data_IF_897739713431
#
_entry.id   IF_897739713431
#
_cell.length_a   1.000
_cell.length_b   1.000
_cell.length_c   1.000
_cell.angle_alpha   90.00
_cell.angle_beta   90.00
_cell.angle_gamma   90.00
#
_symmetry.space_group_name_H-M   'P 1'
#
loop_
_entity.id
_entity.type
_entity.pdbx_description
1 polymer ?
#
# COMPACT_ATOMS: atom_id res chain seq x y z
N UNK A 1 17.30 14.35 16.20
CA UNK A 1 17.06 13.06 15.69
C UNK A 1 16.51 13.55 14.69
N UNK A 2 16.38 13.24 13.56
CA UNK A 2 15.54 13.20 12.35
C UNK A 2 14.96 11.70 11.89
N UNK A 3 13.84 11.61 12.21
CA UNK A 3 12.75 10.70 11.40
C UNK A 3 13.10 10.22 10.25
N UNK A 4 13.63 8.42 9.69
CA UNK A 4 13.38 8.55 8.73
C UNK A 4 11.91 7.48 8.51
N UNK A 5 11.07 7.48 7.36
CA UNK A 5 10.28 6.98 7.03
C UNK A 5 10.60 5.00 6.52
N UNK A 6 9.85 4.59 6.32
CA UNK A 6 10.04 3.42 5.82
C UNK A 6 10.51 3.76 4.54
N UNK A 7 9.81 4.26 3.72
CA UNK A 7 9.98 4.57 2.04
C UNK A 7 11.34 5.07 1.95
N UNK A 8 12.03 6.15 2.47
CA UNK A 8 12.82 6.30 2.70
C UNK A 8 14.07 5.62 2.80
N UNK A 9 13.69 4.14 3.94
CA UNK A 9 14.96 3.54 3.92
C UNK A 9 14.68 2.65 3.04
N UNK A 10 13.60 1.77 2.72
CA UNK A 10 13.85 0.82 1.17
C UNK A 10 14.34 1.73 0.12
N UNK A 11 14.58 2.81 -0.50
CA UNK A 11 14.88 3.23 -1.05
C UNK A 11 16.62 3.18 -1.32
N UNK A 12 17.28 3.91 -0.14
CA UNK A 12 18.50 3.89 0.57
C UNK A 12 19.21 2.89 1.13
N UNK A 13 18.58 1.89 1.97
CA UNK A 13 19.43 1.54 2.54
C UNK A 13 18.88 -0.51 2.29
N UNK A 14 17.53 -0.09 2.21
CA UNK A 14 16.88 -2.23 2.13
C UNK A 14 16.64 -1.97 0.61
N UNK A 15 16.84 -2.02 -0.37
CA UNK A 15 16.44 -1.87 -2.08
C UNK A 15 17.09 -3.09 -2.36
N UNK A 16 17.92 -3.90 -1.72
CA UNK A 16 17.82 -5.54 -2.07
C UNK A 16 17.06 -6.24 -1.78
N UNK A 17 15.23 -5.37 -1.15
CA UNK A 17 14.65 -6.14 -0.91
C UNK A 17 13.45 -6.23 -2.14
N UNK A 18 13.93 -5.40 -2.97
CA UNK A 18 12.89 -4.81 -4.59
C UNK A 18 13.89 -5.04 -5.40
N UNK A 19 15.38 -4.99 -5.41
CA UNK A 19 16.14 -5.03 -6.16
C UNK A 19 15.80 -6.32 -7.23
N UNK A 20 16.19 -6.19 -8.73
CA UNK A 20 15.71 -7.02 -9.81
C UNK A 20 14.27 -8.02 -9.40
N UNK A 21 13.72 -7.31 -8.92
CA UNK A 21 12.10 -8.08 -8.47
C UNK A 21 10.79 -7.38 -9.01
N UNK A 22 9.89 -7.90 -9.43
CA UNK A 22 8.54 -7.57 -9.83
C UNK A 22 8.05 -7.35 -8.56
N UNK A 23 8.02 -6.05 -8.15
CA UNK A 23 6.87 -5.64 -7.37
C UNK A 23 5.62 -4.99 -7.69
N UNK A 24 4.78 -5.54 -7.05
CA UNK A 24 3.37 -4.48 -6.82
C UNK A 24 3.29 -3.92 -5.40
N UNK A 25 2.54 -2.60 -5.53
CA UNK A 25 2.48 -1.72 -4.71
C UNK A 25 1.22 -1.75 -3.82
N UNK A 26 1.27 -1.41 -2.87
CA UNK A 26 -0.40 -1.14 -2.02
C UNK A 26 0.05 0.31 -1.47
N UNK A 27 -0.80 1.48 -2.07
CA UNK A 27 -0.38 2.97 -1.72
C UNK A 27 -1.60 3.71 -2.24
N UNK A 28 -1.49 5.23 -1.63
CA UNK A 28 -2.71 5.71 -1.65
C UNK A 28 -2.07 7.25 -1.89
N UNK A 29 -2.19 8.47 -1.65
CA UNK A 29 -1.73 9.45 -1.71
C UNK A 29 -0.54 10.38 -1.00
N UNK A 30 -0.49 9.61 0.44
CA UNK A 30 0.30 9.21 1.21
C UNK A 30 2.13 8.99 1.11
N UNK A 31 1.02 8.21 -0.02
CA UNK A 31 2.63 7.54 -0.21
C UNK A 31 3.83 8.32 -0.37
N UNK A 32 4.02 9.53 -0.18
CA UNK A 32 5.57 10.07 -0.81
C UNK A 32 6.51 10.36 -0.11
N UNK A 33 7.55 10.89 -0.83
CA UNK A 33 8.33 11.11 0.15
C UNK A 33 9.04 12.10 0.93
N UNK A 34 10.02 13.01 1.13
CA UNK A 34 9.80 14.19 2.14
C UNK A 34 9.93 15.68 1.13
N UNK A 35 10.32 15.09 -0.32
CA UNK A 35 10.53 15.67 -1.39
C UNK A 35 8.85 15.68 -2.14
N UNK A 36 8.07 15.03 -1.49
CA UNK A 36 6.21 14.73 -2.10
C UNK A 36 6.54 13.95 -3.16
N UNK A 37 7.72 12.77 -3.46
CA UNK A 37 7.35 12.66 -5.16
C UNK A 37 6.70 11.06 -4.48
N UNK A 38 5.99 10.29 -5.41
CA UNK A 38 5.10 9.31 -4.83
C UNK A 38 5.79 8.38 -5.28
N UNK A 39 6.09 7.17 -4.38
CA UNK A 39 6.77 6.02 -4.52
C UNK A 39 6.50 5.29 -5.54
N UNK A 40 4.92 5.33 -6.24
CA UNK A 40 4.98 4.34 -7.23
C UNK A 40 5.64 4.93 -8.61
N UNK A 41 5.75 6.47 -8.93
CA UNK A 41 6.73 7.11 -9.78
C UNK A 41 8.05 6.76 -9.54
N UNK A 42 8.84 6.26 -8.13
CA UNK A 42 10.16 6.55 -7.97
C UNK A 42 10.49 5.27 -8.45
N UNK A 43 9.37 4.15 -8.10
CA UNK A 43 9.74 2.75 -8.84
C UNK A 43 9.20 2.52 -10.46
N UNK A 44 8.69 3.09 -10.79
CA UNK A 44 8.38 3.05 -12.20
C UNK A 44 9.50 3.74 -13.12
N UNK A 45 9.97 4.91 -12.61
CA UNK A 45 11.29 5.25 -13.46
C UNK A 45 12.97 4.88 -13.02
N UNK A 46 12.43 3.58 -12.26
CA UNK A 46 14.04 2.64 -11.38
C UNK A 46 14.29 1.59 -12.97
N UNK A 47 15.76 1.74 -12.98
CA UNK A 47 16.00 0.35 -13.78
C UNK A 47 16.50 -0.87 -13.14
N UNK A 48 16.66 -0.71 -12.14
CA UNK A 48 16.52 -2.55 -10.99
C UNK A 48 15.67 -2.79 -10.57
N UNK A 49 14.28 -1.91 -10.79
CA UNK A 49 13.36 -2.47 -10.16
C UNK A 49 11.96 -2.81 -11.07
N UNK A 50 11.47 -3.53 -11.19
CA UNK A 50 10.50 -3.79 -11.86
C UNK A 50 8.56 -3.57 -11.65
N UNK A 51 8.04 -2.66 -11.72
CA UNK A 51 6.92 -1.99 -11.46
C UNK A 51 5.81 -3.14 -11.86
N UNK A 52 5.18 -3.92 -11.35
CA UNK A 52 4.14 -4.68 -12.23
C UNK A 52 2.56 -4.49 -11.92
N UNK A 53 2.33 -4.26 -11.09
CA UNK A 53 1.33 -3.62 -10.77
C UNK A 53 0.56 -2.76 -9.14
N UNK A 54 -0.50 -2.14 -9.13
CA UNK A 54 -0.70 -1.19 -8.41
C UNK A 54 -2.08 -1.35 -7.26
N UNK A 55 -1.72 -1.39 -6.24
CA UNK A 55 -3.46 -1.62 -5.61
C UNK A 55 -4.03 -0.02 -4.58
N UNK A 56 -4.74 -0.07 -5.15
CA UNK A 56 -5.62 1.07 -4.13
C UNK A 56 -6.13 0.79 -3.02
N UNK A 57 -6.38 1.69 -1.69
CA UNK A 57 -7.46 0.67 -0.58
C UNK A 57 -8.62 2.16 -0.64
N UNK A 58 -9.05 2.09 -0.30
CA UNK A 58 -10.75 3.08 0.08
C UNK A 58 -9.91 4.67 -0.46
N UNK A 59 -10.79 5.43 -1.25
CA UNK A 59 -10.74 6.40 -2.45
C UNK A 59 -10.10 5.99 -3.35
N UNK A 60 -9.32 5.36 -3.48
CA UNK A 60 -7.92 4.74 -4.72
C UNK A 60 -6.82 5.42 -4.15
N UNK A 61 -5.96 4.77 -5.47
CA UNK A 61 -4.21 5.46 -5.27
C UNK A 61 -4.27 7.16 -5.71
N UNK A 62 -5.32 7.74 -6.18
CA UNK A 62 -5.48 9.42 -6.26
C UNK A 62 -5.96 10.42 -5.37
N UNK A 63 -6.58 9.25 -4.41
CA UNK A 63 -7.60 9.75 -3.57
C UNK A 63 -8.64 10.76 -3.70
N UNK A 64 -9.20 10.48 -5.21
CA UNK A 64 -10.30 11.22 -5.90
C UNK A 64 -11.69 10.51 -5.62
N UNK A 65 -11.79 9.41 -5.33
CA UNK A 65 -13.30 8.84 -5.27
C UNK A 65 -13.46 8.97 -3.74
N UNK A 66 -14.87 9.64 -3.75
CA UNK A 66 -15.80 9.48 -2.75
C UNK A 66 -15.88 8.36 -1.99
N UNK A 67 -16.46 8.67 -0.15
CA UNK A 67 -16.47 7.63 0.77
C UNK A 67 -17.63 6.86 0.24
N UNK A 68 -17.76 5.50 0.43
CA UNK A 68 -18.71 4.64 -0.15
C UNK A 68 -19.05 4.09 -1.56
N UNK A 69 -17.73 4.82 -2.45
CA UNK A 69 -17.99 4.73 -3.84
C UNK A 69 -16.76 3.78 -4.47
N UNK A 70 -17.54 2.38 -5.25
CA UNK A 70 -16.63 1.67 -5.92
C UNK A 70 -15.71 2.03 -6.49
N UNK A 71 -14.51 2.39 -6.80
CA UNK A 71 -13.74 2.80 -7.88
C UNK A 71 -13.51 1.27 -8.68
N UNK A 72 -14.04 1.88 -10.24
CA UNK A 72 -14.08 0.94 -11.23
C UNK A 72 -12.89 0.23 -11.42
N UNK A 73 -12.69 -1.31 -11.73
CA UNK A 73 -11.41 -1.31 -12.41
C UNK A 73 -11.07 -0.68 -13.87
N UNK A 74 -10.50 0.51 -13.36
CA UNK A 74 -9.83 1.35 -14.76
C UNK A 74 -8.67 0.59 -15.48
N UNK A 75 -8.44 0.41 -16.28
CA UNK A 75 -7.02 0.52 -16.78
C UNK A 75 -6.64 1.37 -17.14
N UNK A 76 -6.58 1.89 -15.65
CA UNK A 76 -5.54 3.82 -15.75
C UNK A 76 -4.12 3.02 -15.74
N UNK A 77 -3.48 3.60 -17.01
CA UNK A 77 -2.33 2.75 -16.94
C UNK A 77 -1.28 4.41 -16.45
N UNK A 78 -1.42 4.66 -15.66
CA UNK A 78 -0.69 5.92 -14.89
C UNK A 78 0.74 5.82 -15.21
N UNK A 79 1.02 4.20 -14.89
CA UNK A 79 2.58 4.44 -15.15
C UNK A 79 2.98 3.19 -16.00
N UNK A 80 2.04 2.64 -16.86
CA UNK A 80 1.98 1.27 -17.78
C UNK A 80 1.68 0.01 -17.05
N UNK A 81 1.15 0.00 -16.00
CA UNK A 81 0.65 -1.10 -15.07
C UNK A 81 -0.73 -1.26 -14.47
N UNK A 82 -1.29 -2.18 -14.49
CA UNK A 82 -2.55 -2.77 -14.10
C UNK A 82 -2.58 -2.01 -12.50
N UNK A 83 -3.92 -1.20 -12.50
CA UNK A 83 -4.04 -0.82 -11.26
C UNK A 83 -5.88 -1.28 -10.84
N UNK A 84 -5.37 -2.06 -9.19
CA UNK A 84 -6.43 -2.57 -8.71
C UNK A 84 -7.02 -1.40 -7.03
N UNK A 85 -8.53 -2.16 -7.22
CA UNK A 85 -8.81 -1.05 -6.40
C UNK A 85 -9.08 -2.48 -5.25
N UNK A 86 -9.00 -1.86 -3.87
CA UNK A 86 -9.24 -3.20 -2.90
C UNK A 86 -9.94 -2.12 -2.00
N UNK A 87 -10.81 -1.97 -2.80
CA UNK A 87 -12.27 -1.36 -2.08
C UNK A 87 -13.66 -1.40 -3.04
N UNK A 88 -14.61 -1.93 -2.43
CA UNK A 88 -15.99 -2.29 -2.61
C UNK A 88 -17.43 -3.05 -1.48
N UNK A 89 -18.31 -3.00 -2.24
CA UNK A 89 -19.51 -3.54 -1.25
C UNK A 89 -19.48 -4.51 -1.05
N UNK A 90 -18.35 -6.07 -1.00
CA UNK A 90 -18.24 -7.03 -0.56
C UNK A 90 -17.19 -7.14 0.11
N UNK A 91 -16.78 -8.04 1.43
CA UNK A 91 -15.77 -8.26 2.00
C UNK A 91 -14.44 -8.88 0.97
N UNK A 92 -14.79 -9.50 -0.33
CA UNK A 92 -14.28 -10.12 -1.29
C UNK A 92 -13.25 -8.76 -1.78
N UNK A 93 -14.01 -7.42 -2.14
CA UNK A 93 -13.72 -6.76 -2.90
C UNK A 93 -12.63 -5.77 -2.34
N UNK A 94 -12.29 -6.17 -0.62
CA UNK A 94 -11.64 -5.15 0.38
C UNK A 94 -10.03 -6.09 0.54
N UNK A 95 -9.62 -7.23 -0.39
CA UNK A 95 -8.37 -8.02 -0.86
C UNK A 95 -8.42 -7.72 -2.22
N UNK A 96 -7.12 -8.30 -2.43
CA UNK A 96 -6.61 -8.50 -3.67
C UNK A 96 -6.94 -9.94 -3.83
N UNK A 97 -7.23 -10.07 -5.63
CA UNK A 97 -7.74 -11.36 -5.62
C UNK A 97 -6.39 -12.22 -5.99
N UNK A 98 -6.39 -13.35 -6.04
CA UNK A 98 -5.01 -13.98 -5.88
C UNK A 98 -4.64 -13.79 -7.26
N UNK A 99 -5.16 -14.17 -8.46
CA UNK A 99 -4.88 -13.77 -9.66
C UNK A 99 -4.23 -12.30 -9.93
N UNK A 100 -4.51 -11.33 -9.12
CA UNK A 100 -3.56 -10.05 -9.37
C UNK A 100 -2.52 -10.04 -8.83
N UNK A 101 -1.72 -11.10 -7.93
CA UNK A 101 -0.52 -11.47 -7.67
C UNK A 101 0.45 -12.38 -8.37
N UNK A 102 -0.56 -12.76 -9.43
CA UNK A 102 0.24 -13.79 -9.96
C UNK A 102 1.64 -13.25 -10.37
N UNK A 103 2.99 -13.84 -10.51
CA UNK A 103 4.13 -12.85 -10.85
C UNK A 103 4.09 -11.79 -10.25
N UNK A 104 4.26 -11.76 -9.22
CA UNK A 104 4.66 -11.06 -8.21
C UNK A 104 5.63 -11.38 -7.65
N UNK A 105 7.16 -10.84 -6.83
CA UNK A 105 7.80 -11.00 -5.90
C UNK A 105 8.02 -10.20 -4.51
N UNK A 106 7.37 -9.65 -4.78
CA UNK A 106 7.00 -8.67 -3.81
C UNK A 106 6.02 -7.82 -3.80
N UNK A 107 5.15 -7.82 -2.80
CA UNK A 107 3.91 -6.80 -2.31
C UNK A 107 4.66 -5.65 -1.44
N UNK A 108 4.91 -4.36 -1.73
CA UNK A 108 5.31 -3.40 -0.73
C UNK A 108 3.70 -2.79 -0.14
N UNK A 109 3.87 -2.55 0.85
CA UNK A 109 2.78 -1.41 1.78
C UNK A 109 3.43 -0.17 2.02
N UNK A 110 2.79 0.75 1.51
CA UNK A 110 3.32 2.12 2.11
C UNK A 110 1.97 3.25 1.68
N UNK A 111 1.55 2.94 3.19
CA UNK A 111 0.35 4.22 3.95
C UNK A 111 0.55 4.43 4.57
N UNK A 112 0.46 6.23 4.81
CA UNK A 112 0.02 6.43 6.46
C UNK A 112 -1.02 6.19 6.89
N UNK A 113 -0.95 5.05 8.32
CA UNK A 113 -2.35 4.99 9.33
C UNK A 113 -2.17 6.17 10.04
N UNK A 114 -3.19 6.69 10.94
CA UNK A 114 -2.92 8.00 11.44
C UNK A 114 -3.65 7.67 13.34
N UNK A 115 -3.20 6.30 13.28
CA UNK A 115 -3.57 5.65 14.89
C UNK A 115 -4.93 5.74 14.93
N UNK A 116 -6.14 5.77 14.22
CA UNK A 116 -7.46 5.65 14.90
C UNK A 116 -7.92 4.78 14.08
N UNK A 117 -8.81 4.04 15.40
CA UNK A 117 -9.76 2.48 14.87
C UNK A 117 -10.51 2.70 13.33
N UNK A 118 -10.94 3.85 13.19
CA UNK A 118 -12.23 4.23 12.09
C UNK A 118 -11.48 3.39 10.83
N UNK A 119 -10.04 4.22 10.99
CA UNK A 119 -9.18 4.13 9.58
C UNK A 119 -9.02 2.88 9.21
N UNK A 120 -9.64 2.14 8.09
CA UNK A 120 -9.17 0.99 7.66
C UNK A 120 -7.98 0.36 6.59
N UNK A 121 -6.98 1.53 6.71
CA UNK A 121 -5.54 0.44 6.03
C UNK A 121 -5.33 0.00 6.81
N UNK A 122 -5.29 -0.81 8.66
CA UNK A 122 -4.28 -2.05 9.24
C UNK A 122 -4.94 -2.97 8.79
N UNK A 123 -6.44 -3.06 8.71
CA UNK A 123 -7.49 -4.17 8.12
C UNK A 123 -6.86 -4.35 6.47
N UNK A 124 -6.99 -3.64 5.80
CA UNK A 124 -6.61 -3.10 4.08
C UNK A 124 -4.89 -4.48 4.06
N UNK A 125 -4.33 -3.76 5.18
CA UNK A 125 -2.66 -4.59 5.37
C UNK A 125 -3.00 -6.02 5.68
N UNK A 126 -3.77 -6.30 6.67
CA UNK A 126 -4.09 -7.44 7.03
C UNK A 126 -4.70 -8.60 5.91
N UNK A 127 -5.59 -7.97 5.44
CA UNK A 127 -6.25 -8.64 4.34
C UNK A 127 -5.21 -8.80 3.09
N UNK A 128 -4.21 -7.61 3.09
CA UNK A 128 -3.37 -8.30 1.65
C UNK A 128 -2.06 -8.86 2.07
N UNK A 129 -1.90 -9.57 3.54
CA UNK A 129 -1.08 -9.91 4.13
C UNK A 129 -1.50 -11.78 3.88
N UNK A 130 -3.18 -11.79 4.23
CA UNK A 130 -3.26 -13.05 3.82
C UNK A 130 -3.55 -13.77 2.43
N UNK A 131 -3.91 -13.15 1.30
CA UNK A 131 -3.45 -13.46 0.17
C UNK A 131 -2.13 -13.38 -0.29
N UNK A 132 -1.35 -12.66 -0.24
CA UNK A 132 -0.25 -12.65 -0.04
C UNK A 132 0.79 -13.75 0.13
N UNK A 133 0.25 -14.26 1.36
CA UNK A 133 0.88 -15.74 1.75
C UNK A 133 0.52 -16.88 1.42
N UNK A 134 -0.84 -16.77 0.49
CA UNK A 134 -1.71 -17.90 0.35
C UNK A 134 -0.79 -17.99 -1.30
N UNK A 135 -0.60 -16.76 -2.04
CA UNK A 135 0.33 -16.63 -3.36
C UNK A 135 1.75 -16.99 -3.28
N UNK A 136 2.28 -17.00 -1.91
CA UNK A 136 3.86 -17.17 -1.84
C UNK A 136 4.35 -15.57 -1.98
N UNK A 137 3.87 -14.45 -1.87
CA UNK A 137 4.55 -12.96 -2.37
C UNK A 137 5.25 -12.67 -0.75
N UNK A 138 6.21 -12.08 -1.20
CA UNK A 138 6.64 -11.42 0.17
C UNK A 138 6.06 -10.21 0.39
N UNK A 139 5.60 -9.87 1.39
CA UNK A 139 5.27 -8.52 2.00
C UNK A 139 6.33 -7.60 2.67
N UNK A 140 6.84 -6.38 1.89
CA UNK A 140 7.14 -5.30 2.87
C UNK A 140 6.47 -4.67 3.03
N UNK A 141 6.50 -3.46 4.70
CA UNK A 141 5.52 -2.76 4.87
C UNK A 141 6.46 -1.35 5.52
N UNK A 142 6.57 -0.31 5.08
CA UNK A 142 7.16 0.89 5.13
C UNK A 142 6.66 1.69 6.04
N UNK A 143 7.39 1.40 7.23
CA UNK A 143 6.88 2.08 8.53
C UNK A 143 6.42 3.51 8.47
N UNK A 144 5.51 4.30 8.96
CA UNK A 144 5.24 5.55 9.08
C UNK A 144 5.18 6.12 10.59
N UNK A 145 5.65 7.19 10.62
CA UNK A 145 5.21 8.02 12.15
C UNK A 145 3.50 7.84 12.35
N UNK A 146 3.66 7.44 13.91
CA UNK A 146 1.91 7.24 13.90
C UNK A 146 1.96 9.19 14.40
N UNK A 147 0.78 9.66 13.57
CA UNK A 147 0.84 11.58 14.11
C UNK A 147 0.01 11.92 15.34
N UNK A 148 -0.52 11.18 15.78
CA UNK A 148 -0.72 10.95 17.16
C UNK A 148 -0.09 10.23 18.65
N UNK A 149 1.24 9.68 18.13
CA UNK A 149 1.77 8.79 19.19
C UNK A 149 1.30 7.67 19.30
N UNK A 150 2.25 6.99 20.30
CA UNK A 150 2.22 5.46 20.67
C UNK A 150 1.65 5.45 21.94
N UNK A 151 1.82 6.31 22.71
CA UNK A 151 2.08 6.23 24.06
C UNK A 151 1.13 6.75 24.62
N UNK A 152 0.08 7.32 24.48
CA UNK A 152 -1.33 7.52 25.07
C UNK A 152 -2.00 6.68 24.17
N UNK A 153 -3.25 5.68 24.58
CA UNK A 153 -4.32 5.18 24.09
C UNK A 153 -5.46 5.72 24.58
N UNK A 154 -6.25 5.98 24.30
CA UNK A 154 -7.72 6.41 23.96
C UNK A 154 -9.02 5.90 23.88
N UNK A 155 -10.05 6.16 24.27
CA UNK A 155 -11.96 5.34 23.69
C UNK A 155 -12.31 4.24 24.48
N UNK A 156 -13.16 4.20 23.92
CA UNK A 156 -13.95 2.89 24.38
C UNK A 156 -13.38 1.96 23.43
N UNK A 157 -13.47 0.58 24.85
CA UNK A 157 -13.33 -0.79 24.54
C UNK A 157 -14.49 -1.43 23.51
N UNK A 158 -14.15 -2.26 22.64
CA UNK A 158 -14.86 -2.37 21.54
C UNK A 158 -15.26 -4.07 22.19
N UNK A 159 -16.44 -4.36 22.48
CA UNK A 159 -17.49 -5.39 22.77
C UNK A 159 -17.52 -6.12 21.60
N UNK A 160 -16.96 -7.87 21.57
CA UNK A 160 -17.55 -8.76 20.78
C UNK A 160 -18.83 -8.74 20.81
#
# INVERSE_FOLDING_TARGET
>A
MQVRTGHEKLLDEERQLIRGRRVGLVVNPTSVGPDLIHLASRIAHSDDVRLTALFGPEHGILGTAQDMISVPESSDTLLGVPVFSLYGDTLESLRPDPDQLQGLDVLVFDIQDIGTRYYTYAYTLMLVMEVAAEAGVHVVVLDRPNPIGGTQVEGNIVHP
#
